data_IF_663161269311
#
_entry.id   IF_663161269311
#
_cell.length_a   1.000
_cell.length_b   1.000
_cell.length_c   1.000
_cell.angle_alpha   90.00
_cell.angle_beta   90.00
_cell.angle_gamma   90.00
#
_symmetry.space_group_name_H-M   'P 1'
#
loop_
_entity.id
_entity.type
_entity.pdbx_description
1 polymer ?
#
# COMPACT_ATOMS: atom_id res chain seq x y z
N UNK A 1 17.17 14.84 4.48
CA UNK A 1 17.39 14.81 2.86
C UNK A 1 19.05 14.14 2.87
N UNK A 2 19.74 14.79 3.25
CA UNK A 2 21.16 14.20 2.92
C UNK A 2 21.07 12.88 3.80
N UNK A 3 20.68 12.74 4.79
CA UNK A 3 21.45 11.29 5.44
C UNK A 3 20.42 10.35 4.98
N UNK A 4 19.29 10.23 4.38
CA UNK A 4 18.53 9.67 3.69
C UNK A 4 19.58 9.25 1.68
N UNK A 5 20.43 10.22 2.15
CA UNK A 5 20.76 10.09 0.09
C UNK A 5 22.29 9.06 0.53
N UNK A 6 22.81 9.51 1.95
CA UNK A 6 23.68 8.49 2.76
C UNK A 6 23.08 7.12 2.54
N UNK A 7 21.89 7.04 3.25
CA UNK A 7 21.43 5.43 2.93
C UNK A 7 21.19 4.83 1.71
N UNK A 8 20.47 5.75 0.82
CA UNK A 8 21.11 5.00 -0.42
C UNK A 8 22.25 4.99 -1.45
N UNK A 9 23.02 5.87 -0.69
CA UNK A 9 24.30 5.58 -1.32
C UNK A 9 25.29 4.17 -0.67
N UNK A 10 24.87 4.14 0.44
CA UNK A 10 25.58 3.12 1.46
C UNK A 10 24.58 1.46 0.85
N UNK A 11 23.10 1.39 0.66
CA UNK A 11 22.99 0.22 -0.59
C UNK A 11 22.52 0.27 -1.33
N UNK A 12 23.84 1.13 -2.45
CA UNK A 12 24.45 1.15 -3.41
C UNK A 12 22.71 1.28 -4.49
N UNK A 13 22.12 2.06 -4.31
CA UNK A 13 20.83 2.32 -4.77
C UNK A 13 20.74 3.05 -5.96
N UNK A 14 20.54 3.50 -7.05
CA UNK A 14 20.70 4.27 -7.89
C UNK A 14 19.47 5.34 -7.78
N UNK A 15 19.35 6.64 -7.78
CA UNK A 15 18.74 7.78 -7.22
C UNK A 15 19.00 9.32 -8.10
N UNK A 16 17.88 9.76 -8.70
CA UNK A 16 17.94 10.99 -9.15
C UNK A 16 17.14 12.06 -8.38
N UNK A 17 17.92 13.45 -8.52
CA UNK A 17 17.34 14.73 -7.97
C UNK A 17 16.72 15.44 -9.17
N UNK A 18 15.51 16.02 -8.75
CA UNK A 18 14.95 16.48 -10.11
C UNK A 18 13.87 17.82 -8.67
N UNK A 19 14.07 18.97 -8.78
CA UNK A 19 13.54 20.01 -8.17
C UNK A 19 13.05 20.09 -7.09
N UNK A 20 14.01 19.43 -6.48
CA UNK A 20 14.27 18.79 -5.02
C UNK A 20 13.05 17.56 -4.53
N UNK A 21 12.80 16.75 -5.80
CA UNK A 21 12.17 15.40 -5.66
C UNK A 21 13.33 14.80 -5.67
N UNK A 22 12.97 13.22 -5.12
CA UNK A 22 13.76 12.74 -4.85
C UNK A 22 13.09 11.18 -6.20
N UNK A 23 14.12 10.75 -6.92
CA UNK A 23 13.90 9.61 -7.63
C UNK A 23 14.42 8.27 -7.35
N UNK A 24 14.00 7.50 -6.75
CA UNK A 24 14.87 6.14 -6.07
C UNK A 24 14.48 4.88 -7.37
N UNK A 25 15.28 4.81 -8.30
CA UNK A 25 15.83 3.86 -9.53
C UNK A 25 15.56 2.61 -9.35
N UNK A 26 16.25 2.00 -8.21
CA UNK A 26 15.90 0.61 -8.28
C UNK A 26 14.75 0.43 -6.96
N UNK A 27 14.66 -1.02 -6.84
CA UNK A 27 13.91 -1.43 -5.72
C UNK A 27 14.75 -1.39 -4.23
N UNK A 28 14.60 -0.01 -3.55
CA UNK A 28 15.34 -0.17 -2.03
C UNK A 28 14.85 -1.06 -1.36
N UNK A 29 15.78 -1.79 -1.16
CA UNK A 29 16.14 -3.43 0.00
C UNK A 29 17.31 -3.41 0.76
N UNK A 30 17.22 -2.94 1.88
CA UNK A 30 18.64 -2.62 2.73
C UNK A 30 18.47 -4.22 3.32
N UNK A 31 19.98 -4.72 2.76
CA UNK A 31 20.15 -6.04 2.85
C UNK A 31 22.30 -5.84 3.42
N UNK A 32 22.81 -4.90 3.45
CA UNK A 32 24.03 -4.65 3.67
C UNK A 32 24.27 -3.75 5.21
N UNK A 33 23.52 -2.82 5.53
CA UNK A 33 23.53 -1.98 6.41
C UNK A 33 22.63 -1.67 7.32
N UNK A 34 23.05 -1.48 8.36
CA UNK A 34 22.12 -1.40 9.81
C UNK A 34 21.86 -0.29 9.53
N UNK A 35 20.81 0.94 9.25
CA UNK A 35 20.48 2.13 9.74
C UNK A 35 19.78 2.03 11.24
N UNK A 36 19.49 2.52 12.25
CA UNK A 36 18.85 2.65 13.05
C UNK A 36 17.89 3.35 12.74
N UNK A 37 17.27 4.00 12.13
CA UNK A 37 16.61 5.13 11.57
C UNK A 37 16.57 5.33 9.81
N UNK A 38 15.32 5.70 9.42
CA UNK A 38 15.12 6.12 7.60
C UNK A 38 13.99 7.10 7.95
N UNK A 39 14.43 8.54 7.99
CA UNK A 39 13.92 9.03 7.20
C UNK A 39 13.85 9.48 5.84
N UNK A 40 12.06 8.95 5.07
CA UNK A 40 11.92 9.19 4.24
C UNK A 40 11.50 10.48 3.60
N UNK A 41 12.38 11.25 2.75
CA UNK A 41 12.15 12.91 2.48
C UNK A 41 10.91 12.88 1.63
N UNK A 42 9.68 14.33 1.91
CA UNK A 42 9.03 14.35 1.03
C UNK A 42 9.22 14.33 -0.43
N UNK A 43 8.29 13.68 -0.81
CA UNK A 43 7.89 13.59 -2.70
C UNK A 43 9.09 12.82 -3.09
N UNK A 44 9.31 11.78 -2.31
CA UNK A 44 10.25 10.84 -2.42
C UNK A 44 9.16 9.50 -3.93
N UNK A 45 9.78 9.33 -4.81
CA UNK A 45 9.62 8.25 -5.85
C UNK A 45 9.95 7.10 -6.18
N UNK A 46 9.69 5.78 -5.38
CA UNK A 46 10.16 4.63 -5.18
C UNK A 46 9.95 4.10 -6.54
N UNK A 47 10.42 4.41 -8.03
CA UNK A 47 10.27 3.93 -9.08
C UNK A 47 10.50 2.33 -9.65
N UNK A 48 10.95 1.30 -8.92
CA UNK A 48 10.89 0.05 -8.98
C UNK A 48 10.44 -1.21 -7.61
N UNK A 49 10.35 -0.07 -6.59
CA UNK A 49 9.92 -0.77 -5.14
C UNK A 49 10.32 -0.39 -4.33
N UNK A 50 9.67 -0.35 -3.41
CA UNK A 50 10.06 -0.08 -1.16
C UNK A 50 9.85 -0.94 -0.79
N UNK A 51 11.24 -2.25 -0.40
CA UNK A 51 10.83 -3.52 0.61
C UNK A 51 11.73 -3.05 1.78
N UNK A 52 10.70 -3.07 2.68
CA UNK A 52 11.53 -2.77 4.23
C UNK A 52 10.98 -4.21 4.91
N UNK A 53 10.53 -5.35 4.19
CA UNK A 53 10.44 -6.35 4.82
C UNK A 53 11.37 -6.97 5.66
N UNK A 54 11.10 -7.11 6.88
CA UNK A 54 11.66 -7.35 8.49
C UNK A 54 12.86 -6.47 8.71
N UNK A 55 13.11 -5.13 8.20
CA UNK A 55 13.57 -4.06 8.33
C UNK A 55 13.36 -3.88 10.03
N UNK A 56 14.74 -3.76 10.74
CA UNK A 56 13.81 -3.60 12.28
C UNK A 56 14.13 -2.14 12.66
N UNK A 57 14.45 -0.86 12.26
CA UNK A 57 14.79 -0.30 12.42
C UNK A 57 13.39 0.68 12.57
N UNK A 58 13.56 1.85 13.22
CA UNK A 58 12.44 3.30 12.55
C UNK A 58 12.31 3.74 11.45
N UNK A 59 10.85 3.80 10.96
CA UNK A 59 10.96 4.07 9.28
C UNK A 59 9.55 5.56 10.20
N UNK A 60 10.15 6.48 9.14
CA UNK A 60 9.71 7.90 9.36
C UNK A 60 8.76 7.94 7.98
N UNK A 61 7.96 7.77 7.32
CA UNK A 61 7.21 8.05 6.11
C UNK A 61 6.86 9.74 5.86
N UNK A 62 7.34 9.99 4.76
CA UNK A 62 6.92 11.87 4.56
C UNK A 62 4.46 11.88 4.51
N UNK A 63 4.45 12.62 4.33
CA UNK A 63 3.24 12.43 4.45
C UNK A 63 2.80 12.41 3.09
N UNK A 64 3.73 12.70 1.72
CA UNK A 64 3.32 12.25 0.75
C UNK A 64 4.97 11.48 -0.56
N UNK A 65 4.17 10.65 -0.36
CA UNK A 65 5.51 9.89 -1.30
C UNK A 65 4.72 8.88 -2.43
N UNK A 66 5.52 8.09 -3.15
CA UNK A 66 5.10 7.31 -4.35
C UNK A 66 5.85 6.24 -4.24
N UNK A 67 5.08 4.88 -4.54
CA UNK A 67 5.75 3.60 -4.88
C UNK A 67 5.19 2.85 -6.41
N UNK A 68 5.93 2.33 -6.84
CA UNK A 68 5.45 1.36 -7.98
C UNK A 68 5.68 0.23 -7.24
N UNK A 69 5.06 -0.51 -8.52
CA UNK A 69 5.14 -2.46 -8.64
C UNK A 69 4.89 -3.45 -7.22
N UNK A 70 6.05 -2.65 -5.89
CA UNK A 70 5.78 -3.49 -4.45
C UNK A 70 6.20 -2.00 -3.54
N UNK A 71 5.32 -2.11 -2.50
CA UNK A 71 5.23 -2.08 -1.25
C UNK A 71 5.79 -2.90 -0.29
N UNK A 72 6.79 -3.87 0.63
CA UNK A 72 6.40 -4.37 1.57
C UNK A 72 7.06 -3.65 2.41
N UNK A 73 6.30 -4.06 3.73
CA UNK A 73 6.57 -3.22 4.55
C UNK A 73 5.99 -4.65 5.86
N UNK A 74 5.75 -6.15 5.67
CA UNK A 74 5.82 -7.18 6.49
C UNK A 74 6.79 -7.39 7.66
N UNK A 75 6.62 -7.11 8.82
CA UNK A 75 7.30 -7.64 10.00
C UNK A 75 8.10 -6.17 10.53
N UNK A 76 7.48 -5.16 10.13
CA UNK A 76 8.02 -3.75 10.38
C UNK A 76 7.31 -3.52 11.74
N UNK A 77 8.07 -2.60 12.31
CA UNK A 77 7.28 -1.61 13.61
C UNK A 77 6.03 -0.69 12.61
N UNK A 78 6.15 -0.70 11.50
CA UNK A 78 4.83 0.22 11.31
C UNK A 78 3.50 0.02 11.93
N UNK A 79 2.29 1.02 12.03
CA UNK A 79 1.61 0.44 12.30
C UNK A 79 0.21 1.43 11.27
N UNK A 80 0.62 2.58 10.98
CA UNK A 80 0.05 3.04 10.14
C UNK A 80 0.34 3.86 8.43
N UNK A 81 -0.16 3.43 8.07
CA UNK A 81 0.08 4.38 6.05
C UNK A 81 -0.08 5.35 6.19
N UNK A 82 0.70 5.95 5.28
CA UNK A 82 0.57 7.54 4.97
C UNK A 82 -0.84 7.67 4.18
N UNK A 83 -1.26 8.88 4.72
CA UNK A 83 -3.21 9.48 3.59
C UNK A 83 -2.97 10.00 2.18
N UNK A 84 -1.25 10.16 1.91
CA UNK A 84 -1.24 10.62 0.32
C UNK A 84 -0.21 10.28 -0.17
N UNK A 85 -0.16 8.56 0.04
CA UNK A 85 0.70 7.62 -0.33
C UNK A 85 0.18 7.52 -2.21
N UNK A 86 0.54 7.60 -2.94
CA UNK A 86 0.48 7.35 -4.41
C UNK A 86 1.52 5.70 -4.20
N UNK A 87 0.21 4.71 -5.06
CA UNK A 87 0.33 3.99 -5.49
C UNK A 87 0.19 3.39 -7.27
N UNK A 88 1.03 3.11 -8.13
CA UNK A 88 1.18 2.97 -9.68
C UNK A 88 2.20 1.53 -9.92
N UNK A 89 1.62 1.53 -11.34
CA UNK A 89 2.32 0.16 -11.85
C UNK A 89 1.31 -1.28 -11.15
N UNK A 90 0.48 -1.46 -10.64
CA UNK A 90 0.07 -2.33 -10.06
C UNK A 90 0.55 -2.86 -8.51
N UNK A 91 0.79 -1.76 -8.06
CA UNK A 91 1.23 -1.50 -6.80
C UNK A 91 0.79 -2.83 -6.21
N UNK A 92 1.95 -3.84 -6.11
CA UNK A 92 1.57 -4.95 -4.91
C UNK A 92 1.94 -4.34 -3.03
N UNK A 93 1.15 -4.46 -2.25
CA UNK A 93 1.39 -3.76 -1.13
C UNK A 93 1.45 -4.96 -0.34
N UNK A 94 2.54 -5.15 0.36
CA UNK A 94 2.64 -6.36 1.56
C UNK A 94 2.37 -5.78 2.87
N UNK A 95 1.30 -5.64 3.64
CA UNK A 95 1.87 -5.67 5.21
C UNK A 95 1.21 -6.62 5.90
N UNK A 96 1.58 -6.70 7.66
CA UNK A 96 0.58 -7.51 8.15
C UNK A 96 -0.92 -6.75 8.84
N UNK A 97 -1.78 -6.62 7.75
CA UNK A 97 -3.09 -6.27 8.03
C UNK A 97 -4.05 -5.80 9.13
N UNK A 98 -3.43 -7.30 10.35
CA UNK A 98 -3.71 -7.13 11.68
C UNK A 98 -2.91 -6.36 12.39
N UNK A 99 -2.24 -5.41 11.71
CA UNK A 99 -1.53 -4.54 12.53
C UNK A 99 -1.43 -2.98 12.54
N UNK A 100 -1.77 -3.05 11.02
CA UNK A 100 -2.15 -1.34 10.41
C UNK A 100 -3.61 -1.12 10.83
N UNK A 101 -3.20 -0.09 12.03
CA UNK A 101 -4.37 0.76 12.38
C UNK A 101 -5.20 1.37 11.48
N UNK A 102 -4.77 1.96 10.49
CA UNK A 102 -5.98 2.87 9.27
C UNK A 102 -6.21 2.27 8.23
N UNK A 103 -6.55 0.20 8.37
CA UNK A 103 -7.03 0.07 7.71
C UNK A 103 -7.90 -1.11 8.00
N UNK A 104 -8.61 -1.88 6.79
CA UNK A 104 -9.69 -2.92 7.51
C UNK A 104 -9.65 -4.06 6.62
N UNK A 105 -9.27 -4.78 6.82
CA UNK A 105 -9.26 -5.88 6.76
C UNK A 105 -10.45 -7.17 6.45
N UNK A 106 -10.09 -8.46 5.72
CA UNK A 106 -10.89 -9.27 5.68
C UNK A 106 -10.35 -10.53 5.00
N UNK A 107 -10.24 -12.06 5.80
CA UNK A 107 -9.75 -13.13 5.61
C UNK A 107 -10.62 -14.25 4.24
N UNK A 108 -9.61 -14.94 3.99
CA UNK A 108 -10.32 -16.09 3.08
C UNK A 108 -11.20 -15.41 2.13
N UNK A 109 -10.30 -14.88 1.48
CA UNK A 109 -10.93 -13.83 0.10
C UNK A 109 -10.19 -14.48 -1.19
N UNK A 110 -11.21 -14.84 -2.32
CA UNK A 110 -10.60 -15.09 -3.11
C UNK A 110 -10.63 -16.90 -3.27
N UNK A 111 -10.17 -17.32 -4.39
CA UNK A 111 -9.59 -19.18 -4.51
C UNK A 111 -8.64 -19.42 -3.69
N UNK A 112 -7.83 -18.33 -3.33
CA UNK A 112 -6.38 -18.57 -2.50
C UNK A 112 -6.49 -18.43 -0.86
N UNK A 113 -7.65 -18.35 -0.44
CA UNK A 113 -8.31 -17.41 0.99
C UNK A 113 -7.03 -16.49 1.29
N UNK A 114 -7.17 -15.75 0.60
CA UNK A 114 -5.58 -14.54 1.05
C UNK A 114 -6.59 -13.56 1.84
N UNK A 115 -6.17 -12.55 2.84
CA UNK A 115 -6.50 -11.69 3.64
C UNK A 115 -6.46 -10.53 2.14
N UNK A 116 -6.98 -9.52 2.34
CA UNK A 116 -7.15 -8.64 1.51
C UNK A 116 -7.78 -7.89 2.65
N UNK A 117 -7.27 -5.96 2.02
CA UNK A 117 -7.77 -4.44 3.33
C UNK A 117 -7.60 -3.68 2.10
N UNK A 118 -9.24 -2.71 2.49
CA UNK A 118 -8.85 -1.56 2.10
C UNK A 118 -7.74 -0.42 3.06
N UNK A 119 -7.45 0.39 1.99
CA UNK A 119 -6.48 1.49 2.78
C UNK A 119 -7.16 2.69 2.24
N UNK A 120 -6.88 3.75 2.75
CA UNK A 120 -7.44 5.50 2.24
C UNK A 120 -6.46 6.08 2.48
N UNK A 121 -6.09 6.51 0.67
CA UNK A 121 -5.19 7.35 0.54
C UNK A 121 -5.78 8.52 -0.76
N UNK A 122 -4.83 9.58 -0.78
CA UNK A 122 -5.10 10.86 -2.13
C UNK A 122 -6.95 10.62 -1.80
N UNK A 123 -7.45 10.63 -0.81
CA UNK A 123 -8.86 10.94 -1.26
C UNK A 123 -9.73 9.96 -1.34
N UNK A 124 -9.34 8.67 -1.71
CA UNK A 124 -10.17 7.84 -2.14
C UNK A 124 -9.84 6.15 -1.77
N UNK A 125 -10.69 5.40 -1.60
CA UNK A 125 -10.42 4.01 -0.86
C UNK A 125 -9.63 3.19 -1.99
N UNK A 126 -8.72 2.26 -1.49
CA UNK A 126 -8.04 1.14 -2.55
C UNK A 126 -8.26 0.01 -1.75
N UNK A 127 -8.45 -0.96 -2.43
CA UNK A 127 -8.52 -2.14 -2.07
C UNK A 127 -6.85 -3.17 -2.84
N UNK A 128 -6.31 -3.46 -1.75
CA UNK A 128 -5.52 -4.55 -1.72
C UNK A 128 -5.43 -5.97 -1.64
N UNK A 129 -4.54 -6.93 -3.09
CA UNK A 129 -5.34 -8.25 -2.77
C UNK A 129 -4.12 -9.01 -2.47
N UNK A 130 -2.96 -8.15 -2.43
CA UNK A 130 -1.90 -9.38 -2.21
C UNK A 130 -1.06 -8.72 -3.70
N UNK A 131 -1.53 -8.91 -4.81
CA UNK A 131 -0.59 -8.85 -6.56
C UNK A 131 -1.17 -7.41 -6.88
N UNK A 132 -2.04 -6.68 -6.60
CA UNK A 132 -2.31 -5.18 -7.00
C UNK A 132 -2.96 -4.71 -5.59
N UNK A 133 -3.04 -3.37 -5.85
CA UNK A 133 -3.94 -2.36 -5.15
C UNK A 133 -4.66 -1.39 -5.81
N UNK A 134 -5.36 -1.00 -6.22
CA UNK A 134 -6.46 -0.50 -7.11
C UNK A 134 -8.03 -0.08 -6.43
N UNK A 135 -8.29 1.00 -7.28
CA UNK A 135 -9.71 1.37 -6.92
C UNK A 135 -11.13 0.40 -6.90
N UNK A 136 -12.10 0.50 -5.78
CA UNK A 136 -12.93 -0.67 -5.84
C UNK A 136 -13.66 -0.90 -7.45
N UNK A 137 -13.63 0.31 -8.59
CA UNK A 137 -14.10 0.02 -9.94
C UNK A 137 -13.17 -1.24 -10.24
N UNK A 138 -11.72 -0.69 -10.60
CA UNK A 138 -10.65 -1.21 -10.97
C UNK A 138 -10.63 -3.03 -10.16
N UNK A 139 -11.05 -2.73 -9.54
CA UNK A 139 -11.02 -4.26 -8.48
C UNK A 139 -11.71 -5.01 -9.28
N UNK A 140 -12.92 -4.46 -9.53
CA UNK A 140 -14.64 -5.56 -9.78
C UNK A 140 -13.95 -5.40 -11.21
N UNK A 141 -13.39 -5.24 -11.95
CA UNK A 141 -12.85 -5.57 -13.30
C UNK A 141 -11.99 -6.85 -13.39
N UNK A 142 -11.29 -6.37 -12.76
CA UNK A 142 -10.33 -7.72 -11.94
C UNK A 142 -10.88 -9.01 -12.09
N UNK A 143 -11.64 -8.72 -10.93
CA UNK A 143 -12.35 -9.94 -10.16
C UNK A 143 -13.51 -10.40 -11.58
N UNK A 144 -14.12 -9.84 -12.10
CA UNK A 144 -15.04 -10.28 -13.07
C UNK A 144 -14.30 -10.83 -14.25
N UNK A 145 -13.04 -10.19 -14.97
CA UNK A 145 -12.06 -11.29 -15.48
C UNK A 145 -12.10 -12.17 -15.14
N UNK A 146 -10.86 -12.43 -13.69
CA UNK A 146 -10.04 -13.26 -13.56
C UNK A 146 -11.36 -14.69 -12.86
N UNK A 147 -12.56 -14.33 -12.67
CA UNK A 147 -13.82 -15.27 -12.16
C UNK A 147 -15.19 -15.36 -13.10
N UNK A 148 -14.89 -14.82 -14.26
CA UNK A 148 -15.76 -14.91 -15.55
C UNK A 148 -16.65 -16.33 -15.13
N UNK A 149 -16.31 -17.95 -14.76
CA UNK A 149 -16.45 -18.70 -14.73
C UNK A 149 -17.23 -19.53 -13.37
N UNK A 150 -16.68 -18.30 -11.64
CA UNK A 150 -17.28 -18.36 -10.81
C UNK A 150 -17.72 -17.10 -10.50
N UNK A 151 -18.93 -17.19 -10.72
CA UNK A 151 -19.91 -15.63 -10.44
C UNK A 151 -20.24 -15.41 -9.16
N UNK A 152 -20.28 -16.54 -8.11
CA UNK A 152 -20.69 -16.47 -7.40
C UNK A 152 -19.52 -16.38 -6.16
N UNK A 153 -17.90 -17.32 -6.39
CA UNK A 153 -16.89 -16.65 -5.75
C UNK A 153 -16.62 -15.12 -5.96
N UNK A 154 -16.68 -14.95 -7.21
CA UNK A 154 -16.51 -13.18 -7.76
C UNK A 154 -17.61 -12.64 -6.91
N UNK A 155 -18.81 -12.77 -6.94
CA UNK A 155 -19.98 -12.25 -5.84
C UNK A 155 -19.44 -11.88 -4.49
N UNK A 156 -19.14 -13.16 -3.70
CA UNK A 156 -18.80 -12.90 -2.18
C UNK A 156 -17.17 -12.19 -2.06
N UNK A 157 -16.39 -12.30 -3.00
CA UNK A 157 -15.20 -11.73 -2.99
C UNK A 157 -15.47 -9.65 -3.23
N UNK A 158 -16.47 -9.53 -4.00
CA UNK A 158 -16.64 -8.28 -4.10
C UNK A 158 -17.10 -7.44 -2.63
N UNK A 159 -18.09 -8.43 -2.41
CA UNK A 159 -18.99 -8.38 -1.10
C UNK A 159 -18.19 -8.05 0.31
N UNK A 160 -17.16 -8.72 0.43
CA UNK A 160 -15.96 -8.66 1.33
C UNK A 160 -15.06 -7.39 1.33
N UNK A 161 -14.66 -7.15 -0.20
CA UNK A 161 -14.13 -5.73 -0.55
C UNK A 161 -14.73 -4.88 -0.25
N UNK A 162 -16.34 -4.58 -0.49
CA UNK A 162 -17.08 -3.86 0.07
C UNK A 162 -17.20 -3.26 1.53
N UNK A 163 -16.93 -4.89 2.24
CA UNK A 163 -17.52 -4.35 3.78
C UNK A 163 -16.04 -4.04 3.96
N UNK A 164 -14.68 -4.34 3.68
CA UNK A 164 -13.82 -3.44 4.30
C UNK A 164 -13.62 -2.28 3.82
N UNK A 165 -14.23 -1.46 3.07
CA UNK A 165 -13.99 -0.13 2.71
C UNK A 165 -15.53 0.23 3.74
N UNK A 166 -16.70 -0.03 3.45
CA UNK A 166 -17.32 0.43 4.45
C UNK A 166 -17.02 0.28 5.59
N UNK A 167 -16.37 -0.21 6.61
CA UNK A 167 -15.32 -0.20 7.90
C UNK A 167 -14.41 0.39 7.92
N UNK A 168 -13.90 0.61 6.33
CA UNK A 168 -13.09 2.12 7.10
C UNK A 168 -13.49 3.41 6.70
N UNK A 169 -14.45 3.82 6.29
CA UNK A 169 -15.38 4.55 6.19
C UNK A 169 -15.40 5.36 7.68
N UNK A 170 -16.46 4.12 7.80
CA UNK A 170 -16.67 4.25 9.52
C UNK A 170 -15.77 4.79 10.50
N UNK A 171 -14.80 3.99 10.12
CA UNK A 171 -13.59 3.81 11.65
C UNK A 171 -12.37 5.15 10.97
N UNK A 172 -12.74 5.59 10.07
CA UNK A 172 -11.76 7.09 9.44
C UNK A 172 -12.89 8.57 9.46
N UNK A 173 -13.88 8.21 10.04
CA UNK A 173 -14.95 8.99 9.76
C UNK A 173 -15.36 9.96 8.35
N UNK A 174 -15.04 8.97 7.22
CA UNK A 174 -15.03 9.30 5.92
C UNK A 174 -16.34 9.00 5.13
N UNK A 175 -16.94 9.39 4.22
CA UNK A 175 -18.06 9.25 3.53
C UNK A 175 -17.66 7.49 3.11
N UNK A 176 -19.10 6.43 3.30
CA UNK A 176 -19.05 5.61 2.51
C UNK A 176 -19.36 5.51 1.58
N UNK A 177 -18.91 5.37 0.54
CA UNK A 177 -19.37 5.16 -0.79
C UNK A 177 -20.50 4.32 -1.51
N UNK A 178 -20.73 3.58 -0.20
CA UNK A 178 -21.66 1.74 -0.45
C UNK A 178 -23.19 2.40 0.13
N UNK A 179 -23.05 3.04 1.57
CA UNK A 179 -24.42 3.52 1.67
C UNK A 179 -24.72 5.04 1.25
N UNK A 180 -26.55 4.37 0.85
CA UNK A 180 -27.31 5.40 0.42
C UNK A 180 -27.15 6.58 1.59
N UNK A 181 -26.93 7.96 0.92
CA UNK A 181 -27.28 9.43 2.19
C UNK A 181 -28.71 8.93 2.35
N UNK A 182 -29.04 8.47 3.33
CA UNK A 182 -30.74 9.06 3.87
C UNK A 182 -31.51 10.28 3.63
N UNK A 183 -31.66 10.53 2.87
CA UNK A 183 -32.63 11.36 2.12
C UNK A 183 -33.24 12.48 3.64
#
# INVERSE_FOLDING_TARGET
>A
MEKFLEFLDAEGCEYEIQDGAIRVLDTLEPYEVRFDNIVIPENTDFTKGLDLECYEGDIQFPESFKVANILALRDTSIKRLPSNLTLYNYCSVYVDAHKIENVSYSDNCGRYGRTIFALWTNNDFLISTGCFTETYSEFVERVNYTYRDYKDEATKYKRKARGCISRLAKKLGKPDPFKRATA
#
